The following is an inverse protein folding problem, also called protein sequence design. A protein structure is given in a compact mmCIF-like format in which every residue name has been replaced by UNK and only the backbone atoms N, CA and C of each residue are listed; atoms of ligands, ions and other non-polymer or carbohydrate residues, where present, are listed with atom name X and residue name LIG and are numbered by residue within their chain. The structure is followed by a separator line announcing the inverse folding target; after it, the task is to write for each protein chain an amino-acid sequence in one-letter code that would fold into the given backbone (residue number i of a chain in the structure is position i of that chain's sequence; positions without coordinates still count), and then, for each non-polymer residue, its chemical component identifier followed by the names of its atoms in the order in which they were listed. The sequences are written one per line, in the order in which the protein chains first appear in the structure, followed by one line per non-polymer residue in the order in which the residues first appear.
data_IF_616541196309
#
_entry.id   IF_616541196309
#
_cell.length_a   1.000
_cell.length_b   1.000
_cell.length_c   1.000
_cell.angle_alpha   90.00
_cell.angle_beta   90.00
_cell.angle_gamma   90.00
#
_symmetry.space_group_name_H-M   'P 1'
#
loop_
_entity.id
_entity.type
_entity.pdbx_description
1 polymer ?
#
# COMPACT_ATOMS: atom_id res chain seq x y z
N UNK A 1 -16.45 -25.82 10.69
CA UNK A 1 -15.60 -26.87 11.71
C UNK A 1 -15.91 -26.36 13.00
N UNK A 2 -15.25 -25.49 13.69
CA UNK A 2 -15.32 -24.61 15.22
C UNK A 2 -16.79 -24.81 15.46
N UNK A 3 -17.44 -24.22 14.51
CA UNK A 3 -19.54 -23.93 15.18
C UNK A 3 -19.83 -25.19 15.26
N UNK A 4 -19.30 -26.30 14.18
CA UNK A 4 -20.08 -27.98 14.42
C UNK A 4 -19.69 -27.84 15.61
N UNK A 5 -18.82 -28.19 16.07
CA UNK A 5 -17.50 -28.32 17.77
C UNK A 5 -18.68 -27.81 19.05
N UNK A 6 -18.41 -26.64 18.30
CA UNK A 6 -19.26 -25.49 20.07
C UNK A 6 -20.81 -25.75 20.14
N UNK A 7 -21.58 -26.49 18.85
CA UNK A 7 -22.79 -26.63 19.39
C UNK A 7 -22.84 -28.03 19.67
N UNK A 8 -21.94 -28.59 19.03
CA UNK A 8 -21.76 -30.44 19.65
C UNK A 8 -21.38 -30.33 20.80
N UNK A 9 -20.44 -29.26 21.43
CA UNK A 9 -20.39 -29.51 23.30
C UNK A 9 -21.03 -28.65 24.27
N UNK A 10 -21.76 -28.00 23.59
CA UNK A 10 -22.32 -26.93 24.36
C UNK A 10 -24.07 -27.72 24.55
N UNK A 11 -24.44 -28.70 23.53
CA UNK A 11 -25.88 -28.86 23.39
C UNK A 11 -25.76 -30.00 24.62
N UNK A 12 -24.98 -31.14 24.50
CA UNK A 12 -24.65 -32.24 25.42
C UNK A 12 -24.34 -31.82 26.41
N UNK A 13 -23.89 -30.58 26.90
CA UNK A 13 -23.30 -30.03 28.46
C UNK A 13 -24.39 -29.32 29.22
N UNK A 14 -25.28 -28.62 28.25
CA UNK A 14 -26.67 -28.03 28.61
C UNK A 14 -27.48 -29.29 28.96
N UNK A 15 -27.64 -30.15 28.21
CA UNK A 15 -28.78 -31.25 28.18
C UNK A 15 -28.36 -32.29 29.84
N UNK A 16 -27.04 -32.43 29.96
CA UNK A 16 -26.65 -33.21 31.05
C UNK A 16 -26.66 -32.14 32.36
N UNK A 17 -26.39 -31.35 31.62
CA UNK A 17 -26.91 -29.83 33.42
C UNK A 17 -28.48 -30.08 33.89
N UNK A 18 -29.61 -30.03 32.87
CA UNK A 18 -30.64 -30.22 32.95
C UNK A 18 -30.96 -31.36 33.60
N UNK A 19 -30.60 -32.36 32.59
CA UNK A 19 -31.19 -33.92 33.33
C UNK A 19 -30.71 -34.31 34.86
N UNK A 20 -29.20 -33.89 34.89
CA UNK A 20 -28.68 -33.57 35.95
C UNK A 20 -29.40 -33.02 37.18
N UNK A 21 -30.13 -31.68 37.28
CA UNK A 21 -30.63 -30.95 38.11
C UNK A 21 -32.20 -31.56 38.33
N UNK A 22 -32.72 -32.07 36.92
CA UNK A 22 -33.82 -33.11 37.31
C UNK A 22 -33.49 -34.00 38.29
N UNK A 23 -32.65 -34.71 38.39
CA UNK A 23 -32.50 -36.04 38.66
C UNK A 23 -31.86 -36.11 40.01
N UNK A 24 -31.52 -34.94 40.38
CA UNK A 24 -31.12 -34.32 41.84
C UNK A 24 -32.22 -33.92 42.68
N UNK A 25 -33.23 -33.03 42.29
CA UNK A 25 -34.47 -32.42 42.04
C UNK A 25 -35.66 -32.96 42.60
N UNK A 26 -35.62 -34.37 41.60
CA UNK A 26 -36.79 -35.46 41.73
C UNK A 26 -35.93 -36.70 42.83
N UNK A 27 -34.32 -36.67 43.21
CA UNK A 27 -33.89 -37.51 44.76
C UNK A 27 -34.68 -36.53 45.93
N UNK A 28 -34.32 -35.54 46.19
CA UNK A 28 -35.03 -34.99 46.98
C UNK A 28 -36.29 -34.18 47.21
N UNK A 29 -37.19 -34.53 46.13
CA UNK A 29 -38.80 -34.75 46.30
C UNK A 29 -39.12 -35.64 47.09
N UNK A 30 -39.78 -35.20 48.38
CA UNK A 30 -40.90 -36.28 48.91
C UNK A 30 -42.13 -35.68 49.11
N UNK A 31 -43.18 -35.53 48.31
CA UNK A 31 -44.70 -35.50 48.05
C UNK A 31 -45.04 -34.56 47.10
N UNK A 32 -46.18 -34.34 47.04
CA UNK A 32 -46.81 -34.39 45.64
C UNK A 32 -46.82 -32.55 45.08
N UNK A 33 -46.49 -31.76 45.88
CA UNK A 33 -46.44 -29.80 45.76
C UNK A 33 -44.52 -29.91 45.21
N UNK A 34 -43.48 -31.26 45.49
CA UNK A 34 -42.60 -31.02 45.24
C UNK A 34 -42.87 -31.15 43.10
N UNK A 35 -42.90 -32.28 43.28
CA UNK A 35 -43.48 -32.55 41.95
C UNK A 35 -43.77 -31.60 40.86
N UNK A 36 -44.44 -30.55 41.30
CA UNK A 36 -45.11 -29.33 40.50
C UNK A 36 -44.22 -28.50 40.33
N UNK A 37 -43.26 -28.01 41.35
CA UNK A 37 -42.56 -27.30 41.41
C UNK A 37 -40.84 -27.70 40.50
N UNK A 38 -40.84 -29.49 40.47
CA UNK A 38 -39.95 -29.53 39.50
C UNK A 38 -40.13 -29.29 37.86
N UNK A 39 -41.40 -29.47 37.83
CA UNK A 39 -41.53 -29.07 36.75
C UNK A 39 -41.56 -27.75 36.04
N UNK A 40 -41.96 -26.72 37.28
CA UNK A 40 -42.12 -25.34 36.49
C UNK A 40 -40.86 -24.90 36.21
N UNK A 41 -39.87 -25.09 37.12
CA UNK A 41 -38.25 -24.87 37.27
C UNK A 41 -37.79 -25.80 35.84
N UNK A 42 -38.24 -26.49 35.32
CA UNK A 42 -38.10 -27.23 34.22
C UNK A 42 -38.27 -26.47 33.01
N UNK A 43 -39.39 -26.11 32.98
CA UNK A 43 -39.87 -25.40 31.85
C UNK A 43 -39.08 -24.37 31.84
N UNK A 44 -39.26 -23.15 33.29
CA UNK A 44 -38.58 -22.15 33.27
C UNK A 44 -36.75 -22.16 32.47
N UNK A 45 -35.95 -23.22 32.88
CA UNK A 45 -35.30 -23.51 32.67
C UNK A 45 -35.16 -24.13 30.82
N UNK A 46 -35.96 -24.19 30.29
CA UNK A 46 -36.01 -24.45 28.82
C UNK A 46 -36.26 -23.18 28.30
N UNK A 47 -37.35 -22.46 28.62
CA UNK A 47 -37.44 -21.13 28.23
C UNK A 47 -36.34 -19.93 27.80
N UNK A 48 -35.32 -20.66 28.92
CA UNK A 48 -34.25 -19.67 29.22
C UNK A 48 -33.30 -20.13 28.44
N UNK A 49 -32.92 -21.78 28.30
CA UNK A 49 -32.35 -21.78 27.44
C UNK A 49 -32.22 -21.42 26.30
N UNK A 50 -33.39 -21.91 25.54
CA UNK A 50 -33.64 -21.82 24.00
C UNK A 50 -33.10 -20.39 23.47
N UNK A 51 -33.16 -18.75 23.68
CA UNK A 51 -32.71 -17.82 23.32
C UNK A 51 -31.29 -17.94 23.81
N UNK A 52 -30.58 -18.47 24.67
CA UNK A 52 -29.47 -18.41 24.86
C UNK A 52 -28.77 -19.35 23.58
N UNK A 53 -29.05 -20.29 23.20
CA UNK A 53 -28.60 -20.90 22.53
C UNK A 53 -28.62 -20.31 21.32
N UNK A 54 -29.60 -19.75 20.56
CA UNK A 54 -29.94 -19.28 19.60
C UNK A 54 -28.74 -18.15 19.51
N UNK A 55 -28.86 -17.66 20.56
CA UNK A 55 -27.75 -15.96 20.72
C UNK A 55 -26.10 -16.88 20.32
N UNK A 56 -25.61 -18.10 20.87
CA UNK A 56 -24.39 -18.38 20.78
C UNK A 56 -24.62 -19.05 19.22
N UNK A 57 -25.35 -20.00 18.86
CA UNK A 57 -25.51 -20.19 17.47
C UNK A 57 -25.33 -19.14 16.47
N UNK A 58 -26.15 -18.02 16.70
CA UNK A 58 -26.47 -17.44 15.61
C UNK A 58 -24.80 -16.07 15.55
N UNK A 59 -23.78 -16.42 16.92
CA UNK A 59 -22.47 -16.01 16.99
C UNK A 59 -21.65 -16.72 16.57
N UNK A 60 -21.62 -17.39 16.83
CA UNK A 60 -20.34 -18.93 16.24
C UNK A 60 -20.98 -18.82 14.81
N UNK A 61 -22.20 -18.30 14.07
CA UNK A 61 -22.36 -18.37 12.62
C UNK A 61 -21.50 -16.79 12.34
N UNK A 62 -22.40 -16.01 12.59
CA UNK A 62 -21.54 -14.79 12.45
C UNK A 62 -20.41 -14.77 11.99
N UNK A 63 -19.56 -15.35 13.32
CA UNK A 63 -18.01 -15.02 13.44
C UNK A 63 -17.24 -16.24 12.10
N UNK A 64 -17.96 -17.13 12.17
CA UNK A 64 -17.64 -17.90 11.10
C UNK A 64 -17.59 -17.28 9.54
N UNK A 65 -18.75 -17.04 9.02
CA UNK A 65 -18.64 -15.80 7.81
C UNK A 65 -17.82 -14.94 7.48
N UNK A 66 -17.69 -14.19 8.89
CA UNK A 66 -16.71 -13.09 9.12
C UNK A 66 -15.55 -13.35 8.26
N UNK A 67 -15.07 -14.38 9.59
CA UNK A 67 -13.47 -15.36 8.89
C UNK A 67 -13.51 -15.93 7.32
N UNK A 68 -14.48 -16.24 6.91
CA UNK A 68 -14.52 -17.00 5.54
C UNK A 68 -14.96 -15.66 4.40
N UNK A 69 -14.84 -14.63 4.57
CA UNK A 69 -15.12 -13.91 4.22
C UNK A 69 -13.88 -13.22 3.92
N UNK A 70 -13.06 -12.95 4.98
CA UNK A 70 -11.78 -11.87 4.97
C UNK A 70 -11.10 -13.22 4.52
N UNK A 71 -10.87 -14.26 4.74
CA UNK A 71 -10.01 -15.75 3.97
C UNK A 71 -10.59 -15.80 2.44
N UNK A 72 -11.15 -15.43 2.02
CA UNK A 72 -11.96 -15.77 0.45
C UNK A 72 -11.23 -15.67 -0.44
N UNK A 73 -11.14 -16.61 -1.68
CA UNK A 73 -10.14 -16.29 -2.53
C UNK A 73 -10.53 -14.60 -3.35
N UNK A 74 -11.61 -14.09 -2.96
CA UNK A 74 -12.30 -13.21 -3.80
C UNK A 74 -11.55 -12.01 -2.92
N UNK A 75 -11.55 -11.89 -1.43
CA UNK A 75 -10.93 -10.92 -0.92
C UNK A 75 -9.20 -10.64 -1.43
N UNK A 76 -8.35 -12.15 -1.52
CA UNK A 76 -7.11 -12.09 -2.30
C UNK A 76 -6.96 -11.38 -3.33
N UNK A 77 -8.09 -12.18 -4.32
CA UNK A 77 -8.32 -11.38 -5.56
C UNK A 77 -7.87 -9.96 -5.89
N UNK A 78 -8.73 -9.22 -4.82
CA UNK A 78 -8.98 -7.77 -4.80
C UNK A 78 -7.61 -6.92 -4.29
N UNK A 79 -6.74 -7.78 -3.37
CA UNK A 79 -5.50 -7.23 -2.75
C UNK A 79 -4.17 -7.39 -3.96
N UNK A 80 -4.57 -8.58 -4.87
CA UNK A 80 -3.87 -8.81 -5.65
C UNK A 80 -4.04 -7.91 -6.95
N UNK A 81 -5.09 -7.65 -7.09
CA UNK A 81 -5.18 -6.61 -8.31
C UNK A 81 -5.39 -5.75 -7.90
N UNK A 82 -4.85 -4.94 -6.71
CA UNK A 82 -4.94 -3.53 -6.02
C UNK A 82 -3.30 -3.39 -5.97
N UNK A 83 -2.65 -4.60 -5.96
CA UNK A 83 -1.36 -4.27 -5.95
C UNK A 83 -0.37 -4.56 -7.04
N UNK A 84 -0.91 -5.27 -8.18
CA UNK A 84 -1.00 -4.86 -9.78
C UNK A 84 -1.34 -4.01 -10.56
N UNK A 85 -2.08 -3.04 -10.04
CA UNK A 85 -2.24 -1.69 -10.43
C UNK A 85 -1.49 -0.90 -10.15
N UNK A 86 -1.19 -0.54 -9.06
CA UNK A 86 -0.43 -0.12 -7.89
C UNK A 86 1.27 -0.22 -8.98
N UNK A 87 1.60 -1.44 -8.89
CA UNK A 87 2.61 -1.66 -9.55
C UNK A 87 2.92 -1.65 -11.11
N UNK A 88 1.63 -1.10 -11.60
CA UNK A 88 1.50 -0.92 -13.17
C UNK A 88 1.72 0.58 -13.48
N UNK A 89 0.89 1.17 -12.52
CA UNK A 89 1.09 2.55 -12.02
C UNK A 89 2.37 3.28 -11.85
N UNK A 90 2.93 2.84 -11.11
CA UNK A 90 4.64 2.78 -10.65
C UNK A 90 5.18 2.79 -11.79
N UNK A 91 5.47 1.52 -13.06
CA UNK A 91 6.06 1.41 -14.04
C UNK A 91 5.33 2.35 -15.13
N UNK A 92 4.57 2.66 -15.29
CA UNK A 92 3.91 4.01 -16.10
C UNK A 92 4.91 5.36 -16.09
N UNK A 93 5.03 5.60 -14.93
CA UNK A 93 5.54 7.05 -14.25
C UNK A 93 6.62 6.81 -14.23
N UNK A 94 7.40 5.83 -13.63
CA UNK A 94 9.03 5.86 -14.37
C UNK A 94 9.38 5.76 -15.72
N UNK A 95 8.67 4.99 -16.79
CA UNK A 95 8.39 5.42 -18.25
C UNK A 95 8.45 6.91 -18.22
N UNK A 96 7.28 7.28 -17.93
CA UNK A 96 6.91 9.17 -18.28
C UNK A 96 7.65 9.74 -18.03
N UNK A 97 8.15 9.74 -16.54
CA UNK A 97 9.19 10.84 -16.14
C UNK A 97 10.55 10.35 -16.91
N UNK A 98 11.24 9.16 -17.09
CA UNK A 98 12.03 8.69 -18.40
C UNK A 98 11.59 9.85 -19.85
N UNK A 99 10.82 9.31 -20.15
CA UNK A 99 10.62 10.20 -21.63
C UNK A 99 10.46 11.93 -21.86
N UNK A 100 10.31 12.30 -20.84
CA UNK A 100 9.56 13.70 -20.44
C UNK A 100 11.33 14.18 -20.01
N UNK A 101 12.05 13.82 -19.04
CA UNK A 101 13.73 14.27 -19.08
C UNK A 101 14.57 14.06 -20.45
N UNK A 102 14.32 12.82 -21.11
CA UNK A 102 14.95 12.78 -22.39
C UNK A 102 14.58 13.61 -23.51
N UNK A 103 13.11 13.82 -23.68
CA UNK A 103 12.75 14.88 -24.73
C UNK A 103 13.47 16.53 -24.09
N UNK A 104 13.17 16.68 -22.92
CA UNK A 104 14.03 17.82 -22.53
C UNK A 104 14.92 18.51 -22.04
N UNK A 105 15.80 17.19 -22.32
CA UNK A 105 17.34 16.97 -22.23
C UNK A 105 17.68 17.87 -23.62
N UNK A 106 17.28 16.60 -24.44
CA UNK A 106 17.49 16.71 -26.19
C UNK A 106 16.97 18.78 -26.79
N UNK A 107 16.21 19.01 -25.90
CA UNK A 107 15.67 20.50 -26.15
C UNK A 107 16.27 21.38 -25.70
N UNK A 108 17.06 21.19 -24.51
CA UNK A 108 17.87 21.87 -23.67
C UNK A 108 19.58 21.96 -24.52
N UNK A 109 19.79 20.87 -24.73
CA UNK A 109 20.97 20.53 -26.09
C UNK A 109 20.79 21.38 -26.84
N UNK A 110 19.71 21.51 -27.57
CA UNK A 110 19.60 22.29 -28.85
C UNK A 110 20.05 23.59 -28.63
N UNK A 111 19.36 24.38 -27.18
CA UNK A 111 19.12 25.83 -26.43
C UNK A 111 20.91 26.33 -26.19
N UNK A 112 21.51 24.98 -25.99
CA UNK A 112 22.97 25.36 -25.28
C UNK A 112 23.72 25.27 -26.85
N UNK A 113 23.31 24.98 -27.85
CA UNK A 113 23.93 25.31 -29.28
C UNK A 113 24.51 26.93 -29.61
N UNK A 114 23.41 27.94 -29.06
CA UNK A 114 23.25 29.20 -28.94
C UNK A 114 23.14 29.91 -27.24
N UNK A 115 22.69 29.44 -26.64
CA UNK A 115 23.03 30.06 -25.17
C UNK A 115 24.13 29.20 -24.44
N UNK A 116 24.98 30.07 -23.46
CA UNK A 116 25.56 29.49 -22.96
C UNK A 116 24.79 29.35 -21.15
N UNK A 117 24.67 28.21 -20.14
CA UNK A 117 24.23 27.77 -19.51
C UNK A 117 24.45 29.06 -18.01
N UNK A 118 24.76 30.33 -18.13
CA UNK A 118 24.95 31.60 -17.32
C UNK A 118 23.98 32.49 -17.99
N UNK A 119 23.27 32.17 -19.38
CA UNK A 119 22.28 32.95 -20.25
C UNK A 119 20.90 33.36 -19.19
N UNK A 120 20.84 34.62 -18.70
CA UNK A 120 19.33 34.93 -18.48
C UNK A 120 18.24 33.84 -18.99
N UNK A 121 18.40 34.28 -20.49
CA UNK A 121 17.15 33.59 -21.27
C UNK A 121 17.39 32.29 -21.42
N UNK A 122 18.54 31.37 -21.35
CA UNK A 122 18.28 29.87 -21.48
C UNK A 122 17.63 29.72 -19.48
N UNK A 123 17.63 30.71 -18.78
CA UNK A 123 17.13 30.28 -17.18
C UNK A 123 15.57 30.20 -17.76
N UNK A 124 15.15 31.25 -18.68
CA UNK A 124 13.62 31.51 -18.97
C UNK A 124 13.03 30.09 -19.46
N UNK A 125 13.93 29.83 -20.81
CA UNK A 125 13.51 29.07 -21.55
C UNK A 125 13.48 27.65 -19.98
N UNK A 126 14.56 27.02 -20.00
CA UNK A 126 14.83 25.59 -18.97
C UNK A 126 13.36 25.92 -18.05
N UNK A 127 12.59 27.45 -17.28
CA UNK A 127 11.63 27.29 -16.45
C UNK A 127 10.61 27.51 -16.99
N UNK A 128 10.34 27.74 -18.22
CA UNK A 128 9.61 27.42 -19.61
C UNK A 128 8.89 26.01 -19.61
N UNK A 129 10.00 24.93 -19.89
CA UNK A 129 10.29 23.71 -20.45
C UNK A 129 9.58 22.72 -18.92
N UNK A 130 10.38 22.76 -17.94
CA UNK A 130 9.74 22.70 -16.72
C UNK A 130 8.15 22.96 -16.26
N UNK A 131 7.61 23.76 -16.43
CA UNK A 131 6.26 24.35 -16.47
C UNK A 131 5.37 23.50 -17.11
N UNK A 132 5.95 23.41 -18.51
CA UNK A 132 5.02 22.74 -19.67
C UNK A 132 5.15 21.14 -19.64
N UNK A 133 5.70 20.65 -19.00
CA UNK A 133 5.80 19.19 -18.57
C UNK A 133 5.82 19.15 -17.57
N UNK A 134 5.02 19.76 -16.78
CA UNK A 134 4.21 19.90 -14.78
C UNK A 134 5.32 18.89 -14.28
N UNK A 135 6.61 19.29 -14.51
CA UNK A 135 7.63 18.54 -14.29
C UNK A 135 7.77 19.51 -12.62
N UNK A 136 7.60 18.87 -11.46
CA UNK A 136 7.62 19.16 -9.45
C UNK A 136 8.92 19.67 -9.70
N UNK A 137 10.60 19.41 -9.94
CA UNK A 137 11.70 19.40 -9.25
C UNK A 137 12.42 19.14 -10.75
N UNK A 138 13.45 19.93 -10.87
CA UNK A 138 14.48 19.86 -12.12
C UNK A 138 15.72 20.92 -11.93
N UNK A 139 16.79 19.93 -11.99
CA UNK A 139 17.99 21.00 -12.05
C UNK A 139 18.93 20.25 -13.71
N UNK A 140 19.61 21.23 -13.69
CA UNK A 140 20.85 21.08 -14.76
C UNK A 140 22.04 21.08 -13.91
N UNK A 141 22.67 20.25 -13.77
CA UNK A 141 24.06 19.62 -13.06
C UNK A 141 25.22 19.86 -14.76
N UNK A 142 26.30 20.29 -14.06
CA UNK A 142 27.67 20.71 -14.58
C UNK A 142 28.69 19.66 -13.84
N UNK A 143 29.64 18.98 -14.97
CA UNK A 143 30.71 18.60 -14.29
C UNK A 143 31.79 19.35 -13.79
N UNK A 144 32.26 19.48 -12.64
CA UNK A 144 33.51 20.23 -12.90
C UNK A 144 34.71 19.83 -12.79
N UNK A 145 35.77 20.27 -12.76
CA UNK A 145 37.30 19.98 -13.53
C UNK A 145 37.57 18.80 -11.99
N UNK A 146 37.10 18.80 -10.84
CA UNK A 146 37.38 17.66 -10.06
C UNK A 146 36.49 16.67 -9.73
N UNK A 147 35.82 16.60 -11.00
CA UNK A 147 34.53 15.24 -11.01
C UNK A 147 33.58 15.37 -10.60
N UNK A 148 33.68 16.15 -9.67
CA UNK A 148 31.99 16.67 -8.86
C UNK A 148 31.06 17.61 -9.82
N UNK A 149 30.01 17.02 -9.30
CA UNK A 149 28.54 17.44 -10.15
C UNK A 149 27.89 19.06 -9.59
N UNK A 150 27.93 19.71 -10.15
CA UNK A 150 27.36 21.41 -9.66
C UNK A 150 26.28 21.61 -9.85
N UNK A 151 25.28 22.48 -9.38
CA UNK A 151 24.19 22.68 -10.21
C UNK A 151 24.17 24.29 -10.82
N UNK A 152 23.59 24.05 -11.84
CA UNK A 152 24.43 25.33 -12.87
C UNK A 152 22.47 25.55 -13.01
N UNK A 153 21.33 25.34 -12.89
CA UNK A 153 20.54 26.06 -12.61
C UNK A 153 18.88 24.84 -12.28
N UNK A 154 18.60 25.21 -11.01
CA UNK A 154 17.47 24.55 -9.80
C UNK A 154 16.04 25.18 -10.45
N UNK A 155 15.25 23.96 -10.43
CA UNK A 155 13.39 24.15 -10.11
C UNK A 155 12.93 23.77 -9.16
N UNK A 156 12.81 24.38 -7.66
CA UNK A 156 11.55 23.72 -6.76
C UNK A 156 11.78 22.67 -6.13
N UNK A 157 13.51 22.28 -5.88
CA UNK A 157 14.44 21.46 -5.40
C UNK A 157 14.08 21.59 -3.95
N UNK A 158 13.50 20.09 -3.61
CA UNK A 158 13.09 20.23 -1.90
C UNK A 158 14.12 20.20 -1.39
N UNK A 159 14.46 20.50 -0.05
CA UNK A 159 15.22 20.06 0.96
C UNK A 159 15.91 18.65 1.43
N UNK A 160 16.86 18.44 0.83
CA UNK A 160 17.18 16.99 1.47
C UNK A 160 17.23 16.13 -0.30
N UNK A 161 17.19 16.36 -0.91
CA UNK A 161 17.13 15.90 -2.52
C UNK A 161 18.64 16.22 -2.83
N UNK A 162 19.67 15.34 -3.13
CA UNK A 162 20.78 15.36 -3.47
C UNK A 162 21.32 14.76 -5.06
N UNK A 163 20.75 15.95 -5.99
CA UNK A 163 20.59 15.52 -7.33
C UNK A 163 22.53 15.51 -8.18
N UNK A 164 23.12 16.19 -7.55
CA UNK A 164 24.60 16.15 -7.80
C UNK A 164 25.00 14.78 -7.51
N UNK A 165 24.73 14.08 -6.10
CA UNK A 165 25.31 12.78 -6.15
C UNK A 165 24.30 11.96 -6.83
N UNK A 166 22.78 12.13 -7.04
CA UNK A 166 22.56 11.09 -8.27
C UNK A 166 23.10 11.61 -9.56
N UNK A 167 23.93 12.10 -10.14
CA UNK A 167 24.15 12.31 -11.29
C UNK A 167 25.63 11.95 -10.72
N UNK A 168 26.54 12.09 -10.25
CA UNK A 168 27.35 11.67 -9.62
C UNK A 168 27.46 10.29 -9.70
N UNK A 169 26.76 9.14 -9.39
CA UNK A 169 26.38 7.95 -9.73
C UNK A 169 25.97 7.13 -10.63
N UNK A 170 25.14 8.10 -11.67
CA UNK A 170 24.32 7.54 -12.69
C UNK A 170 25.60 7.97 -13.70
N UNK A 171 26.16 8.66 -13.81
CA UNK A 171 27.26 9.72 -15.18
C UNK A 171 27.76 8.43 -16.06
N UNK A 172 28.48 7.46 -15.17
CA UNK A 172 29.15 6.27 -15.55
C UNK A 172 28.22 5.87 -16.52
N UNK A 173 26.91 5.26 -16.30
CA UNK A 173 26.17 4.43 -17.01
C UNK A 173 25.28 5.03 -18.02
N UNK A 174 25.12 6.79 -18.39
CA UNK A 174 25.07 7.72 -19.06
C UNK A 174 26.14 7.15 -20.72
N UNK A 175 27.13 7.53 -20.12
CA UNK A 175 28.42 7.30 -20.56
C UNK A 175 28.63 5.55 -21.57
N UNK A 176 28.54 5.14 -20.80
CA UNK A 176 27.98 3.82 -21.68
C UNK A 176 26.81 3.66 -22.61
N UNK A 177 26.09 4.64 -23.22
CA UNK A 177 25.33 4.73 -23.87
C UNK A 177 23.74 4.62 -23.61
N UNK A 178 23.00 4.33 -22.13
CA UNK A 178 22.39 4.68 -21.63
C UNK A 178 21.55 5.73 -22.14
N UNK A 179 20.20 5.70 -22.32
CA UNK A 179 19.85 7.54 -22.84
C UNK A 179 19.10 8.33 -21.63
N UNK A 180 19.11 7.18 -20.38
CA UNK A 180 18.25 8.07 -19.44
C UNK A 180 18.32 6.90 -18.04
N UNK A 181 19.00 7.48 -17.17
CA UNK A 181 19.24 6.81 -15.48
C UNK A 181 17.84 6.83 -15.03
N UNK A 182 17.02 5.97 -14.61
CA UNK A 182 15.82 6.01 -13.68
C UNK A 182 16.20 5.54 -12.24
N UNK A 183 16.21 6.08 -11.45
CA UNK A 183 15.85 5.70 -10.05
C UNK A 183 14.58 6.05 -9.03
N UNK A 184 14.22 5.17 -8.14
CA UNK A 184 12.99 5.74 -7.43
C UNK A 184 12.44 4.82 -6.47
N UNK A 185 11.73 5.07 -5.72
CA UNK A 185 10.82 4.31 -4.81
C UNK A 185 9.82 4.56 -4.73
N UNK A 186 8.62 4.27 -4.32
CA UNK A 186 7.38 3.90 -4.16
C UNK A 186 6.64 5.62 -4.23
N UNK A 187 7.43 6.64 -3.25
CA UNK A 187 7.07 7.82 -3.09
C UNK A 187 7.48 9.39 -3.67
N UNK A 188 8.71 8.34 -4.92
CA UNK A 188 9.59 9.67 -5.55
C UNK A 188 10.22 8.82 -6.97
N UNK A 189 10.19 9.54 -7.33
CA UNK A 189 10.66 8.85 -9.06
C UNK A 189 11.58 9.97 -9.62
N UNK A 190 12.79 9.62 -10.02
CA UNK A 190 13.86 10.75 -10.08
C UNK A 190 14.61 10.11 -11.51
N UNK A 191 14.94 10.63 -12.44
CA UNK A 191 15.19 10.69 -13.50
C UNK A 191 16.75 11.72 -14.23
N UNK A 192 17.59 11.30 -14.88
CA UNK A 192 18.77 11.80 -15.20
C UNK A 192 19.27 11.66 -16.87
N UNK A 193 19.12 12.73 -17.43
CA UNK A 193 19.27 12.38 -19.21
C UNK A 193 20.65 12.96 -19.24
N UNK A 194 21.15 12.84 -20.48
CA UNK A 194 22.51 14.08 -20.25
C UNK A 194 22.34 15.00 -21.97
N UNK A 195 22.24 16.08 -21.43
CA UNK A 195 22.34 17.02 -22.62
C UNK A 195 22.79 17.22 -23.03
N UNK A 196 24.77 16.87 -22.93
CA UNK A 196 26.00 17.31 -23.39
C UNK A 196 26.91 16.68 -22.58
N UNK A 197 27.66 15.39 -22.87
CA UNK A 197 28.19 14.83 -22.29
C UNK A 197 29.52 14.59 -22.84
N UNK A 198 30.01 16.18 -23.12
CA UNK A 198 31.55 15.64 -23.82
C UNK A 198 31.48 16.97 -22.68
N UNK A 199 30.75 18.13 -22.44
CA UNK A 199 31.12 19.03 -21.22
C UNK A 199 30.55 18.65 -19.79
N UNK A 200 29.51 17.37 -19.75
CA UNK A 200 29.17 16.59 -18.87
C UNK A 200 28.33 17.28 -17.95
N UNK A 201 27.42 18.05 -19.28
CA UNK A 201 25.79 18.76 -18.80
C UNK A 201 24.53 17.37 -18.71
N UNK A 202 24.21 17.51 -18.07
CA UNK A 202 22.71 16.66 -17.39
C UNK A 202 21.21 17.31 -16.91
N UNK A 203 20.41 16.61 -17.18
CA UNK A 203 19.00 17.26 -16.76
C UNK A 203 18.76 16.16 -15.60
N UNK A 204 18.38 16.75 -14.57
CA UNK A 204 17.83 15.96 -13.72
C UNK A 204 16.13 16.28 -13.51
N UNK A 205 15.87 15.42 -12.79
CA UNK A 205 13.88 15.51 -13.09
C UNK A 205 13.41 14.81 -11.81
#
# INVERSE_FOLDING_TARGET
RVAALVIGTLVPAMALLVLGGRRLALRRAEGSTARMHVRLVFFFSLIAAVPTLLVAGFAAFLFQSGVDFWFSDNSRGLMQNANSLARGYYEQNQVQVANQTVAMASDMGYYLQSFKLTDPDLADIYFLQVKQREINESAILQRVGDGSMRIAAVFDLNAGNEPARFAAAALPRLRTGEPVVVSGNPQRIEALAPIDLKSGVVLYN
#
